data_IF_827564762608
#
_entry.id   IF_827564762608
#
_cell.length_a   1.000
_cell.length_b   1.000
_cell.length_c   1.000
_cell.angle_alpha   90.00
_cell.angle_beta   90.00
_cell.angle_gamma   90.00
#
_symmetry.space_group_name_H-M   'P 1'
#
loop_
_entity.id
_entity.type
_entity.pdbx_description
1 polymer ?
#
# COMPACT_ATOMS: atom_id res chain seq x y z
N UNK A 1 47.73 31.35 7.25
CA UNK A 1 47.11 30.62 5.81
C UNK A 1 45.72 30.00 6.30
N UNK A 2 44.97 29.87 5.55
CA UNK A 2 43.41 29.42 6.73
C UNK A 2 42.55 29.06 5.11
N UNK A 3 42.59 27.44 4.88
CA UNK A 3 41.60 27.58 4.05
C UNK A 3 40.08 27.33 5.10
N UNK A 4 39.16 27.66 3.96
CA UNK A 4 38.02 27.23 4.36
C UNK A 4 37.25 27.94 3.10
N UNK A 5 36.50 26.40 2.34
CA UNK A 5 35.23 26.37 2.23
C UNK A 5 34.85 27.30 0.64
N UNK A 6 35.19 26.70 -0.31
CA UNK A 6 34.10 26.73 -1.42
C UNK A 6 33.02 25.49 -1.36
N UNK A 7 31.91 25.71 -1.13
CA UNK A 7 30.96 24.87 -0.89
C UNK A 7 30.80 23.69 -1.94
N UNK A 8 30.57 22.22 -1.72
CA UNK A 8 30.86 21.15 -3.11
C UNK A 8 29.27 21.01 -4.14
N UNK A 9 29.32 21.99 -4.24
CA UNK A 9 27.41 21.98 -5.19
C UNK A 9 28.06 22.78 -6.69
N UNK A 10 29.23 23.61 -6.62
CA UNK A 10 29.35 24.24 -8.15
C UNK A 10 30.37 22.91 -8.75
N UNK A 11 29.31 22.32 -9.23
CA UNK A 11 29.11 21.38 -10.41
C UNK A 11 28.80 22.11 -11.59
N UNK A 12 29.20 22.78 -12.64
CA UNK A 12 29.36 23.48 -13.45
C UNK A 12 29.57 22.06 -14.74
N UNK A 13 28.43 21.02 -14.62
CA UNK A 13 28.22 20.35 -15.51
C UNK A 13 27.57 20.97 -16.78
N UNK A 14 27.97 20.33 -17.97
CA UNK A 14 27.57 20.49 -19.51
C UNK A 14 26.12 20.00 -19.91
N UNK A 15 24.82 20.11 -19.02
CA UNK A 15 23.52 20.04 -19.31
C UNK A 15 23.04 21.23 -20.09
N UNK A 16 23.47 21.67 -21.83
CA UNK A 16 22.38 22.33 -21.43
C UNK A 16 20.86 22.13 -21.51
N UNK A 17 20.52 23.36 -20.72
CA UNK A 17 19.02 23.13 -20.36
C UNK A 17 18.63 23.15 -22.06
N UNK A 18 18.18 21.69 -22.86
CA UNK A 18 17.43 22.33 -23.68
C UNK A 18 16.28 22.96 -23.16
N UNK A 19 15.51 23.77 -23.69
CA UNK A 19 14.19 23.88 -23.14
C UNK A 19 13.00 23.40 -23.10
N UNK A 20 13.19 22.49 -24.39
CA UNK A 20 12.28 21.05 -24.63
C UNK A 20 11.84 20.32 -23.44
N UNK A 21 13.09 19.76 -22.93
CA UNK A 21 13.04 18.59 -21.60
C UNK A 21 13.12 19.12 -20.31
N UNK A 22 12.93 20.83 -20.13
CA UNK A 22 12.12 20.96 -19.00
C UNK A 22 11.16 21.86 -19.26
N UNK A 23 10.19 21.76 -19.89
CA UNK A 23 8.63 21.59 -20.22
C UNK A 23 8.06 20.35 -20.45
N UNK A 24 8.62 19.38 -20.56
CA UNK A 24 8.20 17.99 -20.18
C UNK A 24 8.10 17.78 -18.86
N UNK A 25 9.23 17.94 -18.02
CA UNK A 25 9.44 18.06 -16.83
C UNK A 25 8.22 18.62 -15.93
N UNK A 26 8.66 19.64 -16.48
CA UNK A 26 7.17 20.52 -15.85
C UNK A 26 5.80 19.89 -16.00
N UNK A 27 5.31 19.60 -17.38
CA UNK A 27 4.05 19.26 -17.80
C UNK A 27 4.12 17.63 -16.94
N UNK A 28 4.75 16.69 -16.92
CA UNK A 28 4.94 15.82 -15.95
C UNK A 28 4.02 16.51 -14.81
N UNK A 29 5.08 17.08 -13.97
CA UNK A 29 5.16 17.54 -12.61
C UNK A 29 3.63 18.22 -12.33
N UNK A 30 3.22 18.68 -13.14
CA UNK A 30 1.76 19.27 -13.06
C UNK A 30 0.67 18.34 -13.11
N UNK A 31 0.94 16.75 -14.05
CA UNK A 31 0.08 16.30 -13.96
C UNK A 31 -0.30 14.71 -13.24
N UNK A 32 1.23 14.90 -12.50
CA UNK A 32 1.38 14.42 -11.40
C UNK A 32 0.82 14.82 -10.39
N UNK A 33 0.93 16.00 -10.29
CA UNK A 33 -0.05 17.07 -9.32
C UNK A 33 -1.66 17.01 -9.43
N UNK A 34 -2.29 17.08 -10.58
CA UNK A 34 -3.61 16.67 -10.99
C UNK A 34 -3.75 15.07 -10.19
N UNK A 35 -3.27 14.82 -10.14
CA UNK A 35 -3.42 13.15 -10.27
C UNK A 35 -3.44 12.79 -8.67
N UNK A 36 -2.80 13.21 -7.77
CA UNK A 36 -2.38 13.70 -6.66
C UNK A 36 -3.84 14.17 -6.01
N UNK A 37 -3.89 15.00 -6.31
CA UNK A 37 -5.34 16.02 -6.20
C UNK A 37 -6.76 15.27 -6.11
N UNK A 38 -7.05 14.72 -7.29
CA UNK A 38 -7.74 13.62 -7.60
C UNK A 38 -7.64 12.43 -6.38
N UNK A 39 -6.36 12.18 -6.08
CA UNK A 39 -6.76 11.01 -4.86
C UNK A 39 -6.92 11.17 -3.81
N UNK A 40 -6.52 13.07 -3.41
CA UNK A 40 -6.86 13.26 -2.24
C UNK A 40 -8.72 13.37 -2.00
N UNK A 41 -8.88 14.48 -2.95
CA UNK A 41 -10.71 14.43 -3.14
C UNK A 41 -11.12 13.15 -2.94
N UNK A 42 -10.08 12.22 -3.74
CA UNK A 42 -11.44 10.29 -3.55
C UNK A 42 -11.19 10.47 -2.00
N UNK A 43 -10.07 10.50 -1.28
CA UNK A 43 -9.94 9.99 0.08
C UNK A 43 -10.61 10.77 0.86
N UNK A 44 -11.26 11.90 0.55
CA UNK A 44 -11.94 13.01 1.46
C UNK A 44 -13.37 12.48 1.03
N UNK A 45 -13.92 11.98 0.15
CA UNK A 45 -15.15 11.88 0.26
C UNK A 45 -15.39 10.37 0.91
N UNK A 46 -14.05 9.62 0.12
CA UNK A 46 -14.47 8.13 1.23
C UNK A 46 -14.57 8.41 2.77
N UNK A 47 -13.77 9.13 3.29
CA UNK A 47 -13.62 9.25 4.71
C UNK A 47 -15.24 10.23 5.56
N UNK A 48 -15.58 11.03 4.73
CA UNK A 48 -17.01 11.90 4.02
C UNK A 48 -18.60 10.36 4.69
N UNK A 49 -17.85 9.49 3.68
CA UNK A 49 -18.83 8.47 3.85
C UNK A 49 -18.88 7.45 4.89
N UNK A 50 -17.11 7.10 5.61
CA UNK A 50 -16.76 6.44 6.30
C UNK A 50 -17.61 7.01 7.75
N UNK A 51 -17.47 8.60 7.73
CA UNK A 51 -17.98 9.30 9.10
C UNK A 51 -19.48 9.32 9.37
N UNK A 52 -20.20 9.18 7.91
CA UNK A 52 -21.77 9.39 7.68
C UNK A 52 -22.11 7.86 8.57
N UNK A 53 -21.51 6.73 7.81
CA UNK A 53 -21.21 5.12 8.41
C UNK A 53 -20.92 5.32 9.78
N UNK A 54 -20.38 5.85 10.65
CA UNK A 54 -20.02 6.08 12.09
C UNK A 54 -21.38 6.64 12.41
N UNK A 55 -21.89 7.20 12.25
CA UNK A 55 -22.94 7.94 12.79
C UNK A 55 -24.44 7.38 12.65
N UNK A 56 -24.84 6.56 11.37
CA UNK A 56 -25.71 5.76 11.39
C UNK A 56 -26.41 5.95 10.28
N UNK A 57 -25.69 7.05 9.43
CA UNK A 57 -26.60 7.23 8.41
C UNK A 57 -26.56 6.33 7.21
N UNK A 58 -27.62 5.64 6.73
CA UNK A 58 -27.09 4.97 5.28
C UNK A 58 -27.35 5.38 4.01
N UNK A 59 -25.87 5.49 3.59
CA UNK A 59 -25.64 6.12 2.36
C UNK A 59 -26.46 6.01 1.23
N UNK A 60 -27.19 6.78 0.65
CA UNK A 60 -28.60 6.40 -0.01
C UNK A 60 -28.42 5.41 -1.16
N UNK A 61 -27.25 5.08 -1.35
CA UNK A 61 -26.93 3.87 -2.74
C UNK A 61 -26.36 3.01 -2.41
N UNK A 62 -26.53 2.77 -0.77
CA UNK A 62 -25.41 1.41 -0.19
C UNK A 62 -25.95 0.49 -0.85
N UNK A 63 -26.78 -0.34 -1.52
CA UNK A 63 -27.27 -1.29 -2.15
C UNK A 63 -26.65 -2.06 -3.33
N UNK A 64 -25.91 -0.86 -4.21
CA UNK A 64 -24.92 -1.52 -5.40
C UNK A 64 -23.76 -1.91 -5.32
N UNK A 65 -23.11 -2.99 -5.01
CA UNK A 65 -21.42 -3.47 -5.10
C UNK A 65 -21.04 -2.76 -5.90
N UNK A 66 -20.33 -2.09 -5.63
CA UNK A 66 -19.33 -0.79 -6.73
C UNK A 66 -18.74 -2.27 -7.33
N UNK A 67 -18.52 -2.10 -8.62
CA UNK A 67 -17.10 -3.84 -8.84
C UNK A 67 -15.97 -2.91 -9.02
N UNK A 68 -15.31 -3.57 -7.84
CA UNK A 68 -13.95 -3.49 -7.33
C UNK A 68 -13.26 -3.55 -8.83
N UNK A 69 -12.89 -2.61 -9.86
CA UNK A 69 -11.82 -2.71 -10.92
C UNK A 69 -11.09 -3.84 -10.56
N UNK A 70 -10.87 -4.78 -11.56
CA UNK A 70 -9.77 -6.26 -11.38
C UNK A 70 -8.50 -5.78 -11.23
N UNK A 71 -8.26 -4.68 -11.69
CA UNK A 71 -7.08 -4.05 -11.71
C UNK A 71 -6.49 -4.08 -10.07
N UNK A 72 -7.53 -3.25 -9.27
CA UNK A 72 -7.21 -2.91 -7.61
C UNK A 72 -7.28 -4.08 -7.28
N UNK A 73 -7.65 -5.32 -7.48
CA UNK A 73 -7.87 -6.72 -6.83
C UNK A 73 -6.51 -7.60 -7.59
N UNK A 74 -5.68 -7.58 -8.39
CA UNK A 74 -5.00 -7.76 -8.93
C UNK A 74 -3.63 -7.04 -8.00
N UNK A 75 -3.80 -5.80 -8.39
CA UNK A 75 -2.49 -4.70 -7.60
C UNK A 75 -2.61 -5.20 -6.08
N UNK A 76 -3.93 -5.80 -5.16
CA UNK A 76 -3.97 -5.85 -4.08
C UNK A 76 -3.26 -7.14 -3.69
N UNK A 77 -3.72 -8.55 -4.45
CA UNK A 77 -2.99 -9.68 -4.32
C UNK A 77 -1.31 -9.80 -4.29
N UNK A 78 -1.01 -8.59 -5.36
CA UNK A 78 0.63 -9.11 -5.72
C UNK A 78 1.41 -7.96 -4.86
N UNK A 79 0.54 -7.08 -3.83
CA UNK A 79 1.25 -6.33 -2.89
C UNK A 79 1.23 -7.36 -1.39
N UNK A 80 0.47 -8.51 -1.26
CA UNK A 80 0.81 -9.16 -0.51
C UNK A 80 1.44 -10.15 -0.55
N UNK A 81 1.66 -10.76 -1.59
CA UNK A 81 2.93 -11.55 -2.44
C UNK A 81 4.17 -10.84 -1.77
N UNK A 82 4.35 -9.55 -2.69
CA UNK A 82 5.70 -8.85 -2.12
C UNK A 82 5.78 -8.57 -0.42
N UNK A 83 5.17 -8.19 0.01
CA UNK A 83 5.04 -8.23 1.53
C UNK A 83 5.53 -9.05 2.68
N UNK A 84 5.01 -10.92 1.94
CA UNK A 84 5.02 -11.89 2.25
C UNK A 84 6.55 -12.26 2.26
N UNK A 85 6.73 -11.76 0.97
CA UNK A 85 8.42 -12.45 0.20
C UNK A 85 9.59 -11.19 0.65
N UNK A 86 9.56 -9.90 1.10
CA UNK A 86 10.49 -9.13 1.78
C UNK A 86 10.44 -9.42 2.94
N UNK A 87 9.01 -10.46 4.02
CA UNK A 87 9.44 -10.90 5.25
C UNK A 87 9.79 -12.02 5.52
N UNK A 88 9.81 -12.69 4.54
CA UNK A 88 10.33 -14.45 4.53
C UNK A 88 11.74 -13.77 4.30
N UNK A 89 12.25 -13.00 3.69
CA UNK A 89 13.97 -12.82 2.82
C UNK A 89 14.64 -12.27 4.01
N UNK A 90 13.83 -11.39 5.14
CA UNK A 90 14.58 -10.72 6.03
C UNK A 90 14.50 -11.54 7.12
N UNK A 91 13.69 -12.60 7.61
CA UNK A 91 14.27 -13.96 8.22
C UNK A 91 15.79 -14.50 7.71
N UNK A 92 15.27 -14.76 6.81
CA UNK A 92 16.44 -15.74 6.44
C UNK A 92 17.93 -14.78 5.99
N UNK A 93 17.94 -13.99 5.91
CA UNK A 93 19.11 -13.08 5.87
C UNK A 93 19.64 -12.56 7.62
N UNK A 94 18.87 -12.81 8.36
CA UNK A 94 18.79 -12.21 10.24
C UNK A 94 19.68 -13.84 10.72
N UNK A 95 18.82 -14.76 10.48
CA UNK A 95 19.21 -16.59 10.52
C UNK A 95 20.58 -16.17 9.74
N UNK A 96 20.74 -15.94 9.00
CA UNK A 96 22.26 -16.30 8.09
C UNK A 96 23.46 -15.34 8.54
N UNK A 97 22.94 -13.91 9.89
CA UNK A 97 23.90 -13.13 10.21
C UNK A 97 23.93 -13.78 11.57
N UNK A 98 23.18 -14.21 12.35
CA UNK A 98 23.21 -15.12 13.43
C UNK A 98 24.14 -16.50 12.93
N UNK A 99 24.30 -17.09 12.15
CA UNK A 99 24.24 -18.13 11.96
C UNK A 99 26.51 -18.17 11.71
N UNK A 100 26.38 -16.79 10.99
CA UNK A 100 27.72 -16.26 10.69
C UNK A 100 28.86 -15.71 11.92
N UNK A 101 27.70 -15.56 12.75
CA UNK A 101 28.76 -15.00 14.23
C UNK A 101 28.80 -13.45 13.91
N UNK A 102 27.63 -12.86 13.30
CA UNK A 102 28.29 -11.45 12.80
C UNK A 102 27.34 -10.75 13.81
N UNK A 103 28.18 -10.29 14.95
CA UNK A 103 27.47 -9.07 16.18
C UNK A 103 26.19 -10.16 16.57
N UNK A 104 25.06 -9.02 17.47
CA UNK A 104 24.64 -9.95 18.58
C UNK A 104 23.66 -10.95 18.04
N UNK A 105 24.28 -12.52 18.01
CA UNK A 105 22.97 -13.41 17.52
C UNK A 105 21.69 -13.66 17.85
N UNK A 106 21.54 -13.21 19.33
CA UNK A 106 20.24 -13.41 20.18
C UNK A 106 19.89 -12.34 19.29
N UNK A 107 19.91 -11.25 19.07
CA UNK A 107 18.92 -9.69 18.90
C UNK A 107 19.03 -10.17 17.19
N UNK A 108 20.04 -11.23 16.52
CA UNK A 108 19.20 -11.27 15.26
C UNK A 108 18.30 -12.40 15.19
N UNK A 109 18.18 -13.39 16.08
CA UNK A 109 17.07 -14.58 15.72
C UNK A 109 16.20 -13.89 16.26
N UNK A 110 16.16 -12.67 17.29
CA UNK A 110 14.24 -12.23 17.76
C UNK A 110 14.35 -11.41 17.04
N UNK A 111 15.24 -10.90 16.15
CA UNK A 111 14.56 -10.08 14.79
C UNK A 111 14.17 -11.17 13.61
N UNK A 112 14.56 -12.36 13.40
CA UNK A 112 14.23 -13.44 12.42
C UNK A 112 13.15 -13.53 13.03
N UNK A 113 12.72 -13.88 13.95
CA UNK A 113 11.23 -14.48 14.36
C UNK A 113 10.22 -13.40 14.60
N UNK A 114 10.61 -12.20 14.59
CA UNK A 114 9.67 -10.66 14.35
C UNK A 114 8.85 -10.98 12.85
N UNK A 115 10.28 -10.76 11.89
CA UNK A 115 10.01 -11.04 10.36
C UNK A 115 9.25 -12.44 10.23
N UNK A 116 9.20 -13.15 10.81
CA UNK A 116 8.48 -14.73 10.80
C UNK A 116 6.82 -14.57 11.02
N UNK A 117 6.81 -14.14 12.34
CA UNK A 117 5.28 -13.34 12.66
C UNK A 117 4.78 -12.22 11.80
N UNK A 118 5.38 -11.50 10.99
CA UNK A 118 4.58 -10.20 10.10
C UNK A 118 4.58 -11.42 8.87
N UNK A 119 5.53 -11.83 8.50
CA UNK A 119 5.29 -13.10 7.29
C UNK A 119 3.71 -13.90 7.53
N UNK A 120 3.60 -14.30 8.67
CA UNK A 120 2.41 -15.21 8.99
C UNK A 120 1.09 -14.28 9.17
N UNK A 121 1.39 -12.85 9.58
CA UNK A 121 0.37 -12.01 9.70
C UNK A 121 -0.24 -12.00 8.16
N UNK A 122 0.63 -11.40 7.40
CA UNK A 122 0.83 -11.21 5.78
C UNK A 122 -0.44 -12.00 5.29
N UNK A 123 -0.17 -13.19 5.70
CA UNK A 123 -0.59 -14.24 4.48
C UNK A 123 -1.67 -14.57 5.73
N UNK A 124 -2.27 -14.37 6.43
CA UNK A 124 -3.33 -14.20 7.51
C UNK A 124 -4.39 -13.04 6.68
N UNK A 125 -3.82 -12.11 7.06
CA UNK A 125 -4.83 -10.90 6.24
C UNK A 125 -4.83 -10.90 4.50
N UNK A 126 -4.08 -11.84 3.93
CA UNK A 126 -4.23 -12.33 2.54
C UNK A 126 -5.31 -12.98 2.57
N UNK A 127 -5.52 -14.06 3.33
CA UNK A 127 -6.88 -14.75 3.25
C UNK A 127 -7.57 -14.41 3.54
N UNK A 128 -7.68 -13.33 4.61
CA UNK A 128 -8.85 -12.45 4.79
C UNK A 128 -9.91 -11.67 4.35
N UNK A 129 -8.93 -11.10 3.71
CA UNK A 129 -9.20 -10.38 2.14
C UNK A 129 -9.66 -11.02 1.18
N UNK A 130 -8.98 -12.42 0.95
CA UNK A 130 -9.72 -13.23 -0.30
C UNK A 130 -10.86 -13.73 0.11
N UNK A 131 -11.23 -14.05 1.21
CA UNK A 131 -12.59 -14.69 1.82
C UNK A 131 -13.96 -13.42 1.98
N UNK A 132 -13.20 -12.50 2.12
CA UNK A 132 -14.20 -11.49 2.22
C UNK A 132 -14.52 -11.22 1.34
N UNK A 133 -14.00 -10.96 -0.42
CA UNK A 133 -14.14 -10.87 -1.28
C UNK A 133 -15.16 -12.10 -2.18
N UNK A 134 -15.53 -12.81 -1.38
CA UNK A 134 -15.80 -14.09 -2.22
C UNK A 134 -17.55 -14.16 -1.59
N UNK A 135 -17.81 -13.33 -1.24
CA UNK A 135 -19.64 -13.04 -0.82
C UNK A 135 -20.45 -12.65 -1.05
N UNK A 136 -20.51 -13.02 -2.84
CA UNK A 136 -21.65 -12.80 -3.65
C UNK A 136 -23.02 -13.94 -2.71
N UNK A 137 -24.22 -13.05 -2.33
CA UNK A 137 -25.11 -13.52 -2.61
C UNK A 137 -25.83 -14.66 -1.92
N UNK A 138 -25.65 -15.03 -0.26
CA UNK A 138 -26.87 -15.48 0.41
C UNK A 138 -27.58 -14.54 1.05
N UNK A 139 -28.49 -13.95 0.56
CA UNK A 139 -29.74 -13.70 0.69
C UNK A 139 -30.46 -14.72 0.44
N UNK A 140 -30.56 -15.32 2.14
CA UNK A 140 -31.49 -16.69 2.45
C UNK A 140 -33.10 -16.40 1.99
N UNK A 141 -34.07 -16.74 1.26
CA UNK A 141 -35.38 -16.11 0.52
C UNK A 141 -35.88 -16.69 2.31
N UNK A 142 -36.78 -15.79 2.85
CA UNK A 142 -37.17 -15.62 3.71
C UNK A 142 -38.67 -16.19 3.25
N UNK A 143 -38.86 -17.54 4.39
CA UNK A 143 -39.74 -18.30 3.85
C UNK A 143 -41.08 -17.52 3.58
N UNK A 144 -42.03 -17.51 2.29
CA UNK A 144 -42.79 -16.68 1.73
C UNK A 144 -44.06 -16.85 3.00
N UNK A 145 -44.21 -16.61 4.10
CA UNK A 145 -45.73 -16.31 5.18
C UNK A 145 -46.62 -15.54 5.25
N UNK A 146 -47.57 -15.95 3.13
CA UNK A 146 -48.46 -15.81 3.43
C UNK A 146 -50.03 -15.98 3.85
N UNK A 147 -50.37 -15.41 4.47
CA UNK A 147 -51.82 -15.52 5.65
C UNK A 147 -52.72 -16.06 4.41
N UNK A 148 -53.57 -16.88 4.72
CA UNK A 148 -55.00 -17.77 4.13
C UNK A 148 -55.68 -18.17 5.09
#
# INVERSE_FOLDING_TARGET
>A
MSARERSPLEVPGPFGADPRLNDGFRRLAKAAGERAARAAERASRARLRLEALRRGRPPTDASRPVPVPLRATFDQALAYQVLIGVHEQAARHFRGRAERGHGDAARHLERAAWHDRAAEQARLAKIAWATSSVRPGSATTAPDGSPH
#
